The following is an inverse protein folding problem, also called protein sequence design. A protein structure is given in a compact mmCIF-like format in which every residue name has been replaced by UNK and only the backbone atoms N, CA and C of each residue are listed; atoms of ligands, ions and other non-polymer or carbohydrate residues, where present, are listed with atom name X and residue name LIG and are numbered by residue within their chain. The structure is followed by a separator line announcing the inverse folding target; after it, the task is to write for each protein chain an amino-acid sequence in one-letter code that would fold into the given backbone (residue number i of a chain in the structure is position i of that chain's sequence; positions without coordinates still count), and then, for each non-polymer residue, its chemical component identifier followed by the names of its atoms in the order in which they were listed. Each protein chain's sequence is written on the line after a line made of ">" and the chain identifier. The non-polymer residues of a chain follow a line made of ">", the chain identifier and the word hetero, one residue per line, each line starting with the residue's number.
data_IF_706249460545
#
_entry.id   IF_706249460545
#
_cell.length_a   1.000
_cell.length_b   1.000
_cell.length_c   1.000
_cell.angle_alpha   90.00
_cell.angle_beta   90.00
_cell.angle_gamma   90.00
#
_symmetry.space_group_name_H-M   'P 1'
#
loop_
_entity.id
_entity.type
_entity.pdbx_description
1 polymer ?
#
# COMPACT_ATOMS: atom_id res chain seq x y z
N UNK A 1 -37.76 21.43 2.79
CA UNK A 1 -36.75 20.01 2.25
C UNK A 1 -35.34 20.65 1.44
N UNK A 2 -34.30 20.91 2.03
CA UNK A 2 -33.16 21.44 0.99
C UNK A 2 -32.20 20.37 -0.01
N UNK A 3 -32.69 20.42 -0.78
CA UNK A 3 -31.49 19.68 -1.58
C UNK A 3 -30.65 20.33 -2.19
N UNK A 4 -29.29 20.07 -1.25
CA UNK A 4 -27.88 19.98 -1.86
C UNK A 4 -27.43 19.58 -3.77
N UNK A 5 -27.73 20.54 -4.28
CA UNK A 5 -27.18 20.18 -5.37
C UNK A 5 -25.65 20.08 -5.66
N UNK A 6 -24.99 19.00 -5.41
CA UNK A 6 -23.57 18.98 -5.84
C UNK A 6 -23.12 19.51 -6.82
N UNK A 7 -21.98 20.60 -6.51
CA UNK A 7 -22.19 21.21 -7.92
C UNK A 7 -20.72 20.69 -8.52
N UNK A 8 -20.74 20.50 -9.20
CA UNK A 8 -19.40 19.45 -9.52
C UNK A 8 -18.41 20.66 -9.98
N UNK A 9 -17.49 20.84 -8.86
CA UNK A 9 -16.10 21.97 -9.09
C UNK A 9 -15.54 21.49 -10.13
N UNK A 10 -15.69 21.52 -11.66
CA UNK A 10 -14.71 21.71 -12.52
C UNK A 10 -14.75 20.47 -13.44
N UNK A 11 -14.53 20.24 -14.51
CA UNK A 11 -13.87 19.43 -15.57
C UNK A 11 -12.70 18.47 -14.82
N UNK A 12 -11.72 18.71 -14.14
CA UNK A 12 -10.35 18.42 -13.60
C UNK A 12 -10.61 17.86 -12.59
N UNK A 13 -10.40 16.50 -12.65
CA UNK A 13 -9.73 15.64 -11.55
C UNK A 13 -8.83 15.38 -10.93
N UNK A 14 -8.59 15.36 -9.63
CA UNK A 14 -7.33 15.37 -8.70
C UNK A 14 -5.98 14.86 -9.69
N UNK A 15 -6.09 13.42 -10.40
CA UNK A 15 -5.44 12.75 -10.93
C UNK A 15 -4.25 13.70 -12.34
N UNK A 16 -5.64 13.80 -12.74
CA UNK A 16 -5.30 15.28 -13.82
C UNK A 16 -4.15 16.32 -13.15
N UNK A 17 -5.02 16.97 -12.46
CA UNK A 17 -4.27 18.46 -11.63
C UNK A 17 -3.02 18.34 -11.28
N UNK A 18 -2.54 16.59 -10.19
CA UNK A 18 -1.47 16.85 -9.78
C UNK A 18 -0.62 15.97 -10.45
N UNK A 19 -0.29 15.89 -11.85
CA UNK A 19 0.05 14.59 -12.42
C UNK A 19 1.58 14.84 -12.58
N UNK A 20 2.15 16.59 -12.77
CA UNK A 20 2.69 16.61 -13.46
C UNK A 20 3.74 16.49 -12.49
N UNK A 21 3.18 17.17 -11.35
CA UNK A 21 4.19 17.58 -9.84
C UNK A 21 4.42 15.97 -9.81
N UNK A 22 3.77 15.11 -9.78
CA UNK A 22 4.03 13.60 -8.77
C UNK A 22 4.93 12.87 -10.13
N UNK A 23 4.71 13.13 -11.51
CA UNK A 23 5.56 12.60 -12.43
C UNK A 23 7.41 13.09 -12.57
N UNK A 24 7.36 14.35 -12.11
CA UNK A 24 8.42 14.80 -11.85
C UNK A 24 8.98 14.61 -10.37
N UNK A 25 8.90 14.69 -9.28
CA UNK A 25 9.11 14.07 -8.38
C UNK A 25 9.82 12.73 -8.49
N UNK A 26 9.38 11.81 -9.38
CA UNK A 26 9.13 10.37 -9.05
C UNK A 26 10.29 9.75 -10.29
N UNK A 27 10.84 10.83 -11.30
CA UNK A 27 11.20 10.32 -12.25
C UNK A 27 12.89 10.52 -12.14
N UNK A 28 13.21 10.46 -11.18
CA UNK A 28 14.66 9.91 -10.56
C UNK A 28 14.86 8.88 -9.32
N UNK A 29 13.64 8.50 -8.79
CA UNK A 29 13.68 7.76 -7.94
C UNK A 29 13.38 5.97 -8.71
N UNK A 30 14.46 5.14 -7.90
CA UNK A 30 15.03 4.05 -8.50
C UNK A 30 13.90 2.99 -7.71
N UNK A 31 13.19 3.31 -6.50
CA UNK A 31 12.44 2.17 -5.53
C UNK A 31 11.75 2.81 -4.96
N UNK A 32 10.33 2.59 -5.06
CA UNK A 32 8.92 2.70 -3.91
C UNK A 32 8.66 1.67 -3.46
N UNK A 33 8.69 1.69 -2.27
CA UNK A 33 7.98 0.88 -1.14
C UNK A 33 6.55 1.55 -1.11
N UNK A 34 5.44 0.98 -1.46
CA UNK A 34 3.94 1.39 -2.03
C UNK A 34 3.29 0.53 -0.91
N UNK A 35 2.82 1.52 -0.11
CA UNK A 35 2.15 1.15 1.54
C UNK A 35 0.73 2.08 1.28
N UNK A 36 0.65 2.63 -0.15
CA UNK A 36 -0.65 3.32 -0.03
C UNK A 36 -2.15 2.63 -0.56
N UNK A 37 -3.16 3.01 -0.66
CA UNK A 37 -4.14 2.62 -0.90
C UNK A 37 -4.08 2.57 -2.81
N UNK A 38 -4.96 1.72 -3.55
CA UNK A 38 -4.94 1.80 -5.06
C UNK A 38 -5.07 3.15 -5.35
N UNK A 39 -6.37 3.69 -4.47
CA UNK A 39 -6.81 5.28 -4.98
C UNK A 39 -5.54 5.93 -5.32
N UNK A 40 -4.25 6.23 -3.98
CA UNK A 40 -3.47 7.02 -4.02
C UNK A 40 -2.22 6.45 -4.98
N UNK A 41 -2.27 5.11 -5.03
CA UNK A 41 -0.86 4.31 -6.05
C UNK A 41 -1.30 5.03 -7.46
N UNK A 42 -2.91 5.05 -7.95
CA UNK A 42 -3.11 5.40 -9.17
C UNK A 42 -2.55 6.77 -10.03
N UNK A 43 -1.96 7.64 -8.85
CA UNK A 43 -0.98 8.84 -9.57
C UNK A 43 0.28 8.83 -9.57
N UNK A 44 0.61 7.13 -9.79
CA UNK A 44 2.17 7.20 -10.36
C UNK A 44 2.09 5.58 -11.06
N UNK A 45 0.99 6.11 -12.12
CA UNK A 45 0.75 5.45 -13.31
C UNK A 45 1.94 5.89 -14.24
N UNK A 46 2.76 6.60 -14.29
CA UNK A 46 4.16 6.98 -15.14
C UNK A 46 5.10 6.42 -14.41
N UNK A 47 5.37 5.86 -13.32
CA UNK A 47 6.51 5.34 -12.38
C UNK A 47 7.02 4.61 -13.26
N UNK A 48 8.41 4.36 -13.60
CA UNK A 48 9.20 3.43 -14.52
C UNK A 48 9.92 2.48 -13.41
N UNK A 49 10.94 2.96 -12.22
CA UNK A 49 11.25 2.64 -11.35
C UNK A 49 10.85 1.17 -10.75
N UNK A 50 11.73 0.27 -9.73
CA UNK A 50 10.93 -0.43 -9.18
C UNK A 50 9.92 0.10 -7.90
N UNK A 51 8.75 -0.90 -8.06
CA UNK A 51 7.76 -0.92 -7.14
C UNK A 51 7.25 -1.85 -6.51
N UNK A 52 8.05 -2.33 -5.22
CA UNK A 52 7.37 -2.98 -3.85
C UNK A 52 6.17 -2.77 -3.42
N UNK A 53 5.26 -3.67 -3.85
CA UNK A 53 3.83 -3.76 -2.97
C UNK A 53 3.59 -4.73 -1.72
N UNK A 54 3.12 -3.83 -1.07
CA UNK A 54 3.02 -4.71 0.44
C UNK A 54 1.57 -4.52 0.79
N UNK A 55 1.08 -6.32 0.51
CA UNK A 55 0.03 -6.39 0.50
C UNK A 55 -0.54 -7.03 2.33
N UNK A 56 -1.26 -6.52 3.07
CA UNK A 56 -2.13 -6.83 4.05
C UNK A 56 -2.97 -7.82 4.12
N UNK A 57 -3.65 -9.17 4.11
CA UNK A 57 -4.18 -9.96 4.10
C UNK A 57 -4.46 -10.53 5.28
N UNK A 58 -5.83 -11.34 5.77
CA UNK A 58 -6.01 -11.93 6.52
C UNK A 58 -6.51 -13.41 6.28
N UNK A 59 -6.44 -14.82 6.49
CA UNK A 59 -6.93 -15.76 6.78
C UNK A 59 -8.20 -15.83 7.15
N UNK A 60 -9.24 -16.32 6.41
CA UNK A 60 -10.41 -16.50 6.91
C UNK A 60 -10.99 -18.14 7.71
N UNK A 61 -12.02 -17.80 8.13
CA UNK A 61 -12.47 -19.64 8.57
C UNK A 61 -12.46 -20.55 7.87
N UNK A 62 -13.08 -20.41 6.64
CA UNK A 62 -13.28 -20.95 5.49
C UNK A 62 -11.88 -21.11 4.58
N UNK A 63 -10.46 -20.66 5.60
CA UNK A 63 -9.34 -20.85 4.23
C UNK A 63 -8.98 -19.72 3.56
N UNK A 64 -9.88 -18.92 3.14
CA UNK A 64 -9.66 -18.00 1.86
C UNK A 64 -8.96 -16.52 2.91
N UNK A 65 -8.27 -16.23 1.72
CA UNK A 65 -8.19 -14.96 1.99
C UNK A 65 -8.50 -13.69 1.97
N UNK A 66 -8.71 -12.65 2.78
CA UNK A 66 -9.34 -11.48 2.66
C UNK A 66 -8.33 -10.31 3.32
N UNK A 67 -8.67 -9.44 2.38
CA UNK A 67 -8.70 -7.73 2.75
C UNK A 67 -9.53 -7.07 3.77
N UNK A 68 -8.61 -6.74 5.33
CA UNK A 68 -9.77 -6.27 6.06
C UNK A 68 -9.58 -5.12 6.03
N UNK A 69 -10.19 -3.62 5.37
CA UNK A 69 -9.60 -2.61 4.88
C UNK A 69 -9.22 -1.89 5.98
N UNK A 70 -9.52 -1.58 7.92
CA UNK A 70 -9.62 -0.64 8.61
C UNK A 70 -8.41 -1.62 9.11
N UNK A 71 -7.95 -3.13 9.30
CA UNK A 71 -7.06 -3.16 10.02
C UNK A 71 -5.55 -3.36 8.64
N UNK A 72 -5.78 -3.21 7.42
CA UNK A 72 -4.88 -3.25 6.66
C UNK A 72 -4.22 -1.93 6.79
N UNK A 73 -5.26 -0.86 6.76
CA UNK A 73 -5.23 0.75 6.34
C UNK A 73 -3.64 0.52 7.99
N UNK A 74 -4.18 0.39 9.23
CA UNK A 74 -3.37 0.31 10.69
C UNK A 74 -1.89 -0.56 10.18
N UNK A 75 -2.02 -1.62 9.67
CA UNK A 75 -0.65 -2.30 9.59
C UNK A 75 -0.21 -1.49 7.99
N UNK A 76 -0.58 -0.80 7.28
CA UNK A 76 0.57 -0.21 6.48
C UNK A 76 1.14 1.04 7.46
N UNK A 77 0.39 1.52 8.36
CA UNK A 77 0.72 2.63 9.35
C UNK A 77 2.18 1.46 10.14
N UNK A 78 2.11 0.51 10.91
CA UNK A 78 2.99 0.03 11.45
C UNK A 78 4.14 -0.26 10.71
N UNK A 79 3.92 -1.27 9.18
CA UNK A 79 4.59 -1.49 8.33
C UNK A 79 5.72 0.34 8.01
N UNK A 80 5.33 1.26 8.02
CA UNK A 80 6.21 2.55 7.71
C UNK A 80 6.60 2.67 9.45
N UNK A 81 6.26 2.60 10.17
CA UNK A 81 6.66 3.16 11.23
C UNK A 81 8.31 1.90 11.71
N UNK A 82 8.00 0.46 11.62
CA UNK A 82 8.37 -0.23 11.70
C UNK A 82 10.22 0.04 10.33
N UNK A 83 9.94 -0.01 9.41
CA UNK A 83 10.91 0.67 8.14
C UNK A 83 11.72 1.94 8.63
N UNK A 84 10.73 2.79 9.56
CA UNK A 84 11.90 4.32 9.89
C UNK A 84 12.28 3.75 11.01
N UNK A 85 11.45 3.06 12.40
CA UNK A 85 12.42 2.75 13.07
C UNK A 85 13.44 2.13 13.21
N UNK A 86 13.48 1.10 12.39
CA UNK A 86 14.33 0.38 12.30
C UNK A 86 15.73 0.47 11.22
N UNK A 87 15.43 1.62 10.68
CA UNK A 87 16.52 2.17 9.92
C UNK A 87 16.50 1.31 8.42
N UNK A 88 15.31 0.62 8.25
CA UNK A 88 15.27 -0.90 7.41
C UNK A 88 15.96 -0.10 5.58
N UNK A 89 17.06 -0.94 5.52
CA UNK A 89 18.15 -0.14 4.04
C UNK A 89 17.80 -1.39 3.13
N UNK A 90 17.55 -2.77 3.50
CA UNK A 90 17.41 -3.93 2.29
C UNK A 90 15.95 -4.40 2.28
N UNK A 91 15.36 -4.25 1.30
CA UNK A 91 14.76 -5.45 0.94
C UNK A 91 14.14 -6.78 2.14
N UNK A 92 14.95 -7.51 1.83
CA UNK A 92 14.91 -8.23 2.78
C UNK A 92 14.58 -8.39 4.11
N UNK A 93 15.38 -7.06 4.52
CA UNK A 93 14.67 -6.77 6.04
C UNK A 93 13.43 -6.70 6.38
N UNK A 94 12.79 -6.48 5.36
CA UNK A 94 11.20 -5.89 5.59
C UNK A 94 10.57 -7.09 5.94
N UNK A 95 10.93 -8.19 5.24
CA UNK A 95 10.28 -9.59 5.25
C UNK A 95 10.12 -10.21 6.32
N UNK A 96 10.88 -9.57 7.89
CA UNK A 96 10.83 -9.33 9.18
C UNK A 96 9.78 -9.10 9.76
N UNK A 97 9.12 -8.12 9.57
CA UNK A 97 7.83 -7.38 9.91
C UNK A 97 6.92 -8.56 10.68
N UNK A 98 6.58 -8.65 11.46
CA UNK A 98 5.14 -9.22 12.13
C UNK A 98 4.93 -8.95 13.57
N UNK A 99 4.31 -7.15 12.94
CA UNK A 99 3.48 -7.00 13.98
C UNK A 99 1.96 -7.35 13.20
N UNK A 100 1.44 -7.01 14.55
CA UNK A 100 -0.22 -7.22 14.88
C UNK A 100 -0.92 -8.49 14.25
N UNK A 101 0.37 -10.06 14.47
CA UNK A 101 -0.18 -11.07 13.98
C UNK A 101 0.18 -11.24 12.44
N UNK A 102 0.51 -10.03 11.83
CA UNK A 102 0.93 -10.50 10.28
C UNK A 102 2.35 -10.93 10.02
N UNK A 103 2.68 -11.92 9.12
CA UNK A 103 3.85 -12.39 8.84
C UNK A 103 4.38 -12.49 7.48
N UNK A 104 5.30 -12.35 7.04
CA UNK A 104 5.71 -12.55 5.75
C UNK A 104 5.14 -14.08 5.00
N UNK A 105 4.46 -14.15 3.89
CA UNK A 105 4.42 -14.90 2.97
C UNK A 105 5.09 -15.66 1.60
N UNK A 106 6.16 -16.16 1.85
CA UNK A 106 7.03 -16.49 1.07
C UNK A 106 5.97 -17.17 -0.85
N UNK A 107 5.01 -18.04 -0.63
CA UNK A 107 4.46 -18.60 -1.44
C UNK A 107 3.21 -17.82 -1.91
N UNK A 108 3.00 -16.92 -1.48
CA UNK A 108 2.28 -15.42 -2.11
C UNK A 108 2.94 -13.90 -2.98
N UNK A 109 4.15 -14.25 -2.06
CA UNK A 109 5.12 -13.30 -2.44
C UNK A 109 6.26 -13.78 -3.59
N UNK A 110 6.50 -12.35 -4.25
CA UNK A 110 7.31 -12.06 -5.85
C UNK A 110 8.29 -11.42 -5.10
N UNK A 111 8.89 -10.68 -6.24
CA UNK A 111 9.76 -9.72 -6.20
C UNK A 111 9.37 -8.16 -6.46
N UNK A 112 7.86 -8.04 -6.45
CA UNK A 112 7.34 -6.64 -6.80
C UNK A 112 6.13 -6.71 -6.02
N UNK A 113 5.72 -7.94 -5.04
CA UNK A 113 4.96 -8.32 -4.25
C UNK A 113 4.98 -9.07 -2.96
N UNK A 114 4.88 -8.31 -2.15
CA UNK A 114 5.04 -8.83 -0.48
C UNK A 114 3.79 -9.14 0.24
N UNK A 115 3.70 -10.59 0.47
CA UNK A 115 2.04 -10.61 1.18
C UNK A 115 2.31 -11.07 2.90
N UNK A 116 1.97 -9.69 3.56
CA UNK A 116 2.03 -10.14 4.47
C UNK A 116 0.70 -10.98 5.60
N UNK A 117 0.16 -12.02 5.83
CA UNK A 117 -1.13 -13.03 6.55
C UNK A 117 -0.98 -13.22 7.65
N UNK A 118 -2.09 -12.68 8.35
CA UNK A 118 -2.63 -12.61 9.29
C UNK A 118 -3.17 -14.05 9.49
N UNK A 119 -2.68 -14.97 10.16
CA UNK A 119 -3.52 -16.47 10.27
C UNK A 119 -4.78 -16.11 11.13
N UNK A 120 -5.82 -17.42 10.96
CA UNK A 120 -7.20 -17.12 11.70
C UNK A 120 -7.00 -17.62 12.47
N UNK A 121 -7.59 -16.75 14.16
CA UNK A 121 -7.91 -16.95 15.39
C UNK A 121 -6.69 -16.37 16.12
N UNK A 122 -5.67 -15.65 15.57
CA UNK A 122 -4.92 -14.59 16.17
C UNK A 122 -5.46 -12.88 16.73
#
# INVERSE_FOLDING_TARGET
>A
MWRCAAKKISDINLYDYWQNEIDQYFSGVDLVVNLASKEFSRMLKHYRGHMLNIHFTEEQSDGKYKVVTVRAKQARGLMFDYLVTNCITALDDIKRFDEAGYSYNAALSDEDNYYFIKSYGL
#
